data_IF_060743901930
#
_entry.id   IF_060743901930
#
_cell.length_a   1.000
_cell.length_b   1.000
_cell.length_c   1.000
_cell.angle_alpha   90.00
_cell.angle_beta   90.00
_cell.angle_gamma   90.00
#
_symmetry.space_group_name_H-M   'P 1'
#
loop_
_entity.id
_entity.type
_entity.pdbx_description
1 polymer ?
#
# COMPACT_ATOMS: atom_id res chain seq x y z
N UNK A 1 1.95 -9.31 -3.08
CA UNK A 1 2.61 -9.41 -1.84
C UNK A 1 2.70 -10.95 -1.45
N UNK A 2 2.98 -11.55 -2.63
CA UNK A 2 2.85 -13.31 -2.62
C UNK A 2 4.37 -13.42 -3.17
N UNK A 3 5.48 -12.56 -2.61
CA UNK A 3 6.88 -13.51 -2.92
C UNK A 3 8.04 -11.91 -1.63
N UNK A 4 7.41 -11.96 -0.70
CA UNK A 4 8.35 -11.47 0.26
C UNK A 4 9.16 -12.41 1.53
N UNK A 5 10.07 -12.33 1.45
CA UNK A 5 10.96 -13.69 1.86
C UNK A 5 11.25 -12.99 3.24
N UNK A 6 11.23 -12.12 3.72
CA UNK A 6 12.00 -11.90 4.83
C UNK A 6 10.93 -10.34 5.35
N UNK A 7 10.77 -10.49 6.70
CA UNK A 7 10.53 -9.13 7.59
C UNK A 7 11.55 -9.01 8.65
N UNK A 8 10.82 -7.99 9.27
CA UNK A 8 12.06 -6.85 10.00
C UNK A 8 12.75 -7.97 11.46
N UNK A 9 11.28 -8.57 11.88
CA UNK A 9 11.80 -9.78 12.81
C UNK A 9 12.52 -10.71 12.58
N UNK A 10 12.35 -11.28 11.14
CA UNK A 10 13.75 -12.42 10.54
C UNK A 10 14.84 -11.81 10.15
N UNK A 11 14.83 -10.64 10.07
CA UNK A 11 16.15 -9.64 9.67
C UNK A 11 17.04 -9.84 11.22
N UNK A 12 15.88 -9.13 11.99
CA UNK A 12 16.45 -8.98 13.31
C UNK A 12 17.30 -10.25 14.13
N UNK A 13 16.68 -11.49 13.91
CA UNK A 13 16.74 -12.67 14.71
C UNK A 13 17.62 -13.34 14.10
N UNK A 14 18.36 -13.28 12.67
CA UNK A 14 19.46 -13.56 11.55
C UNK A 14 20.62 -14.12 12.43
N UNK A 15 20.90 -15.01 12.74
CA UNK A 15 22.37 -15.11 13.28
C UNK A 15 23.71 -15.62 11.73
N UNK A 16 24.94 -14.85 11.83
CA UNK A 16 25.81 -14.96 10.91
C UNK A 16 26.94 -15.87 11.54
N UNK A 17 27.40 -16.98 10.45
CA UNK A 17 28.78 -17.36 11.24
C UNK A 17 30.04 -16.61 10.28
N UNK A 18 30.65 -16.34 11.49
CA UNK A 18 31.97 -15.61 11.00
C UNK A 18 32.81 -16.42 10.54
N UNK A 19 33.32 -16.03 9.50
CA UNK A 19 34.70 -16.36 8.84
C UNK A 19 35.91 -15.49 8.48
N UNK A 20 37.20 -16.06 9.00
CA UNK A 20 38.54 -14.90 8.72
C UNK A 20 38.58 -14.22 8.20
N UNK A 21 37.64 -14.57 6.67
CA UNK A 21 38.02 -13.58 5.43
C UNK A 21 35.84 -12.66 5.10
N UNK A 22 35.85 -13.14 6.63
CA UNK A 22 34.22 -12.17 6.45
C UNK A 22 34.23 -10.71 6.44
N UNK A 23 32.54 -10.52 6.60
CA UNK A 23 32.91 -8.64 6.72
C UNK A 23 32.33 -8.53 8.25
N UNK A 24 33.05 -7.79 8.78
CA UNK A 24 32.90 -6.95 10.44
C UNK A 24 31.31 -7.22 10.50
N UNK A 25 30.94 -8.37 11.97
CA UNK A 25 29.87 -8.20 12.79
C UNK A 25 28.91 -6.97 12.52
N UNK A 26 29.87 -5.70 12.98
CA UNK A 26 29.54 -4.40 13.55
C UNK A 26 28.98 -3.69 12.60
N UNK A 27 29.65 -4.09 11.09
CA UNK A 27 29.09 -3.07 10.25
C UNK A 27 28.15 -3.93 9.26
N UNK A 28 28.03 -4.94 9.55
CA UNK A 28 26.65 -6.22 9.17
C UNK A 28 25.71 -5.25 9.97
N UNK A 29 25.69 -5.37 11.64
CA UNK A 29 24.35 -5.43 12.42
C UNK A 29 24.14 -3.56 12.05
N UNK A 30 25.07 -2.71 11.97
CA UNK A 30 24.65 -1.24 11.86
C UNK A 30 24.14 -1.38 9.74
N UNK A 31 24.15 -1.83 9.21
CA UNK A 31 23.39 -2.03 7.93
C UNK A 31 22.03 -2.63 8.09
N UNK A 32 21.74 -3.95 8.65
CA UNK A 32 21.00 -4.68 9.00
C UNK A 32 20.19 -4.05 9.79
N UNK A 33 20.66 -2.83 10.75
CA UNK A 33 19.20 -1.80 11.19
C UNK A 33 18.59 -0.84 10.43
N UNK A 34 19.39 -0.34 9.41
CA UNK A 34 18.93 0.85 8.24
C UNK A 34 18.06 -0.04 7.68
N UNK A 35 18.35 -1.39 7.44
CA UNK A 35 17.11 -2.45 6.46
C UNK A 35 16.21 -2.73 6.94
N UNK A 36 16.33 -2.73 8.47
CA UNK A 36 15.01 -3.18 8.97
C UNK A 36 14.12 -1.41 9.23
N UNK A 37 14.57 -0.87 9.20
CA UNK A 37 14.00 0.57 9.32
C UNK A 37 13.73 0.74 7.69
N UNK A 38 13.95 0.30 7.27
CA UNK A 38 13.37 0.62 5.20
C UNK A 38 12.57 -0.21 5.72
N UNK A 39 12.31 -1.14 5.80
CA UNK A 39 11.39 -2.43 5.96
C UNK A 39 9.64 -2.18 6.19
N UNK A 40 9.75 -1.48 8.08
CA UNK A 40 9.09 -0.68 8.53
C UNK A 40 8.15 0.35 7.81
N UNK A 41 9.29 1.14 7.06
CA UNK A 41 9.13 2.73 6.51
C UNK A 41 8.04 2.06 5.11
N UNK A 42 8.63 0.85 4.67
CA UNK A 42 7.34 0.27 3.41
C UNK A 42 6.56 -0.09 3.48
N UNK A 43 6.48 -0.80 4.74
CA UNK A 43 5.07 -1.25 5.52
C UNK A 43 4.11 -0.37 5.41
N UNK A 44 4.32 0.66 6.47
CA UNK A 44 3.76 2.13 6.62
C UNK A 44 3.04 2.66 5.47
N UNK A 45 4.22 2.62 4.58
CA UNK A 45 3.90 3.21 2.95
C UNK A 45 2.55 2.47 2.16
N UNK A 46 3.02 1.37 2.29
CA UNK A 46 1.75 0.42 1.70
C UNK A 46 0.74 0.33 2.25
N UNK A 47 0.54 0.26 3.43
CA UNK A 47 -0.78 0.73 3.87
C UNK A 47 -1.47 1.81 3.85
N UNK A 48 -0.65 3.05 3.80
CA UNK A 48 -1.05 4.45 3.44
C UNK A 48 -1.60 4.11 1.82
N UNK A 49 -1.20 3.55 1.14
CA UNK A 49 -1.85 3.54 -0.36
C UNK A 49 -2.96 2.77 -0.28
N UNK A 50 -3.01 1.37 0.37
CA UNK A 50 -4.12 0.38 0.45
C UNK A 50 -5.15 1.38 0.66
N UNK A 51 -5.54 2.48 2.19
CA UNK A 51 -6.49 3.09 2.43
C UNK A 51 -6.90 4.40 1.38
N UNK A 52 -5.39 4.89 1.06
CA UNK A 52 -5.70 5.93 0.05
C UNK A 52 -6.53 5.20 -1.38
N UNK A 53 -6.18 4.16 -1.85
CA UNK A 53 -7.08 3.49 -3.03
C UNK A 53 -8.53 2.78 -2.15
N UNK A 54 -8.35 2.54 -1.11
CA UNK A 54 -9.77 2.26 -0.50
C UNK A 54 -10.89 3.72 -0.48
N UNK A 55 -9.99 4.64 -0.25
CA UNK A 55 -10.75 5.75 -0.34
C UNK A 55 -11.68 6.45 -1.81
N UNK A 56 -10.64 6.31 -2.81
CA UNK A 56 -10.46 6.46 -4.18
C UNK A 56 -12.07 5.69 -4.65
N UNK A 57 -11.55 4.50 -4.73
CA UNK A 57 -12.78 3.49 -4.73
C UNK A 57 -14.12 3.84 -4.44
N UNK A 58 -14.16 3.93 -3.12
CA UNK A 58 -15.73 4.40 -2.37
C UNK A 58 -16.12 5.88 -3.36
N UNK A 59 -15.34 6.63 -3.32
CA UNK A 59 -15.73 8.08 -3.77
C UNK A 59 -16.25 7.56 -5.24
N UNK A 60 -15.32 6.76 -5.94
CA UNK A 60 -15.74 6.99 -7.25
C UNK A 60 -16.91 6.33 -7.68
N UNK A 61 -17.15 5.21 -6.80
CA UNK A 61 -18.26 4.21 -6.62
C UNK A 61 -19.87 5.32 -6.61
N UNK A 62 -19.35 5.88 -5.15
CA UNK A 62 -20.65 7.26 -5.29
C UNK A 62 -20.83 7.69 -6.42
N UNK A 63 -19.80 8.44 -6.79
CA UNK A 63 -19.86 9.83 -7.86
C UNK A 63 -20.75 9.26 -9.03
N UNK A 64 -20.20 7.76 -9.30
CA UNK A 64 -20.83 7.12 -10.30
C UNK A 64 -22.21 6.68 -10.58
N UNK A 65 -22.83 6.63 -8.67
CA UNK A 65 -24.49 6.46 -8.67
C UNK A 65 -25.18 7.81 -8.80
N UNK A 66 -24.24 9.01 -8.50
CA UNK A 66 -24.94 10.08 -8.72
C UNK A 66 -25.22 10.27 -10.08
N UNK A 67 -24.13 10.09 -10.95
CA UNK A 67 -23.87 10.53 -12.23
C UNK A 67 -25.39 10.06 -12.82
N UNK A 68 -25.35 8.46 -12.29
CA UNK A 68 -26.61 7.75 -12.77
C UNK A 68 -27.85 8.67 -12.81
N UNK A 69 -27.89 8.76 -11.23
CA UNK A 69 -29.20 9.44 -10.79
C UNK A 69 -29.63 10.58 -11.65
N UNK A 70 -28.57 11.53 -11.48
CA UNK A 70 -28.69 12.37 -12.65
C UNK A 70 -29.13 12.69 -13.97
N UNK A 71 -28.46 11.72 -14.50
CA UNK A 71 -28.87 11.34 -16.15
C UNK A 71 -30.36 10.94 -16.10
N UNK A 72 -31.18 9.74 -15.33
CA UNK A 72 -32.41 9.52 -15.14
C UNK A 72 -33.29 10.56 -15.17
N UNK A 73 -32.77 11.29 -13.71
CA UNK A 73 -33.84 12.41 -13.66
C UNK A 73 -33.53 13.36 -14.83
N UNK A 74 -32.74 13.88 -15.63
CA UNK A 74 -32.53 14.66 -17.04
C UNK A 74 -33.19 13.95 -18.06
N UNK A 75 -33.09 12.67 -17.98
CA UNK A 75 -33.93 12.06 -18.73
C UNK A 75 -35.29 12.20 -18.80
N UNK A 76 -36.14 11.84 -17.50
CA UNK A 76 -36.99 12.39 -17.52
C UNK A 76 -38.13 13.71 -17.70
N UNK A 77 -36.96 14.93 -17.20
CA UNK A 77 -37.51 16.31 -17.46
C UNK A 77 -37.50 16.24 -19.11
N UNK A 78 -36.52 15.57 -19.42
CA UNK A 78 -36.65 15.93 -21.03
C UNK A 78 -38.15 15.00 -21.50
N UNK A 79 -38.37 14.14 -21.18
CA UNK A 79 -39.45 13.70 -21.61
C UNK A 79 -40.75 14.27 -21.46
N UNK A 80 -41.27 14.91 -20.05
CA UNK A 80 -42.06 15.31 -19.67
C UNK A 80 -41.69 16.92 -20.21
N UNK A 81 -40.97 17.76 -20.46
CA UNK A 81 -40.87 18.76 -21.71
C UNK A 81 -41.25 18.71 -23.41
N UNK A 82 -41.41 17.19 -23.70
CA UNK A 82 -41.82 16.63 -24.71
C UNK A 82 -43.64 16.35 -24.74
N UNK A 83 -43.94 16.46 -23.73
CA UNK A 83 -45.47 16.05 -23.63
C UNK A 83 -46.11 17.48 -23.42
#
# INVERSE_FOLDING_TARGET
MENIKLDPNTIYSQDFTICANGYGCQEVDAFLDQVIEDYEEYDEKVQELDEALHRFQMKSAQLQEQARALQAKNQQLREEAKA
#
